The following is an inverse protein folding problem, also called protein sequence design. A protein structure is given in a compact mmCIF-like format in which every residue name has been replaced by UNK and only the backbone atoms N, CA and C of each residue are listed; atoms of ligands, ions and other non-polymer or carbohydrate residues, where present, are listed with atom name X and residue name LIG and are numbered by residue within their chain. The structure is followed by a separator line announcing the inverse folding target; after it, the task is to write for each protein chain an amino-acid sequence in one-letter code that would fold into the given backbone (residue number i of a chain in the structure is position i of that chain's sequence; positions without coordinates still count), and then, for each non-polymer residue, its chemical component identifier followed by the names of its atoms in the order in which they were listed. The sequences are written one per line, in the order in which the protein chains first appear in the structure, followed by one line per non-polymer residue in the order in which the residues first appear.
data_IF_510718242357
#
_entry.id   IF_510718242357
#
_cell.length_a   1.000
_cell.length_b   1.000
_cell.length_c   1.000
_cell.angle_alpha   90.00
_cell.angle_beta   90.00
_cell.angle_gamma   90.00
#
_symmetry.space_group_name_H-M   'P 1'
#
loop_
_entity.id
_entity.type
_entity.pdbx_description
1 polymer ?
#
# COMPACT_ATOMS: atom_id res chain seq x y z
N UNK A 1 1.84 -27.36 -56.55
CA UNK A 1 1.31 -26.41 -55.16
C UNK A 1 0.29 -26.20 -55.63
N UNK A 2 -0.71 -27.52 -54.74
CA UNK A 2 -1.48 -27.21 -54.03
C UNK A 2 -2.03 -25.76 -53.42
N UNK A 3 -3.29 -25.76 -53.32
CA UNK A 3 -4.49 -26.33 -52.36
C UNK A 3 -5.79 -26.66 -52.35
N UNK A 4 -6.73 -28.21 -52.03
CA UNK A 4 -8.00 -28.22 -52.25
C UNK A 4 -8.14 -27.17 -50.90
N UNK A 5 -9.74 -26.55 -50.78
CA UNK A 5 -10.62 -27.16 -49.81
C UNK A 5 -12.00 -26.27 -50.41
N UNK A 6 -13.04 -26.76 -50.02
CA UNK A 6 -13.62 -27.69 -48.97
C UNK A 6 -14.67 -26.98 -48.26
N UNK A 7 -15.56 -26.50 -48.94
CA UNK A 7 -17.03 -26.73 -48.16
C UNK A 7 -17.04 -27.48 -46.63
N UNK A 8 -17.55 -27.65 -45.32
CA UNK A 8 -18.26 -27.96 -44.47
C UNK A 8 -18.59 -27.10 -43.13
N UNK A 9 -19.99 -26.83 -42.61
CA UNK A 9 -20.04 -27.54 -41.44
C UNK A 9 -20.69 -26.39 -41.02
N UNK A 10 -21.81 -26.00 -40.37
CA UNK A 10 -22.33 -25.86 -38.84
C UNK A 10 -21.74 -27.20 -37.90
N UNK A 11 -21.63 -26.53 -36.91
CA UNK A 11 -21.84 -27.45 -35.34
C UNK A 11 -22.08 -26.32 -34.26
N UNK A 12 -22.76 -27.44 -33.42
CA UNK A 12 -22.65 -26.49 -32.14
C UNK A 12 -21.65 -26.27 -31.43
N UNK A 13 -21.98 -25.17 -30.52
CA UNK A 13 -21.57 -25.52 -29.10
C UNK A 13 -22.89 -24.93 -28.21
N UNK A 14 -22.93 -25.46 -27.54
CA UNK A 14 -24.12 -25.68 -26.18
C UNK A 14 -23.04 -26.04 -24.57
N UNK A 15 -23.26 -25.16 -23.62
CA UNK A 15 -22.73 -25.05 -22.39
C UNK A 15 -21.34 -24.95 -22.37
N UNK A 16 -20.89 -24.16 -21.40
CA UNK A 16 -20.53 -23.94 -20.01
C UNK A 16 -20.88 -23.29 -18.75
N UNK A 17 -22.26 -22.36 -18.43
CA UNK A 17 -22.04 -21.69 -17.69
C UNK A 17 -21.67 -22.27 -16.20
N UNK A 18 -20.12 -22.58 -16.29
CA UNK A 18 -19.18 -22.86 -14.86
C UNK A 18 -19.82 -21.76 -13.53
N UNK A 19 -20.27 -21.55 -13.06
CA UNK A 19 -20.17 -21.01 -11.60
C UNK A 19 -18.67 -21.60 -11.18
N UNK A 20 -18.56 -20.15 -10.65
CA UNK A 20 -17.85 -20.48 -9.57
C UNK A 20 -17.71 -19.20 -9.12
N UNK A 21 -18.62 -18.90 -8.28
CA UNK A 21 -19.10 -17.82 -6.69
C UNK A 21 -17.60 -18.35 -5.78
N UNK A 22 -16.84 -17.91 -6.18
CA UNK A 22 -16.46 -17.98 -4.54
C UNK A 22 -15.23 -16.49 -4.30
N UNK A 23 -16.12 -15.65 -4.21
CA UNK A 23 -15.72 -14.32 -3.57
C UNK A 23 -15.87 -14.35 -1.94
N UNK A 24 -15.18 -15.06 -1.58
CA UNK A 24 -14.97 -14.71 0.02
C UNK A 24 -14.77 -14.03 1.12
N UNK A 25 -15.57 -13.21 2.06
CA UNK A 25 -16.03 -12.32 2.80
C UNK A 25 -14.48 -11.23 2.92
N UNK A 26 -14.53 -10.99 2.45
CA UNK A 26 -13.52 -9.52 2.93
C UNK A 26 -13.59 -9.10 4.01
N UNK A 27 -13.68 -10.25 5.09
CA UNK A 27 -13.34 -9.73 6.79
C UNK A 27 -12.42 -9.05 6.71
N UNK A 28 -12.87 -7.30 7.05
CA UNK A 28 -12.16 -6.75 8.28
C UNK A 28 -10.59 -6.48 8.49
N UNK A 29 -10.09 -5.42 7.58
CA UNK A 29 -9.03 -4.95 8.36
C UNK A 29 -9.15 -3.27 7.87
N UNK A 30 -10.00 -2.76 8.80
CA UNK A 30 -10.19 -1.70 9.46
C UNK A 30 -8.93 -1.68 10.34
N UNK A 31 -7.73 -1.40 9.93
CA UNK A 31 -6.11 -1.25 10.38
C UNK A 31 -6.02 -0.07 11.47
N UNK A 32 -6.26 -0.45 12.54
CA UNK A 32 -6.89 0.94 13.30
C UNK A 32 -4.95 1.49 12.93
N UNK A 33 -5.06 1.98 12.07
CA UNK A 33 -3.73 2.94 11.83
C UNK A 33 -3.89 3.86 12.82
N UNK A 34 -2.88 3.74 13.80
CA UNK A 34 -2.58 4.91 15.08
C UNK A 34 -2.80 5.76 14.34
N UNK A 35 -3.43 7.27 14.40
CA UNK A 35 -3.88 8.13 13.71
C UNK A 35 -2.60 8.90 13.63
N UNK A 36 -1.58 9.38 12.52
CA UNK A 36 -0.57 9.45 12.66
C UNK A 36 -0.68 11.20 12.71
N UNK A 37 -0.33 11.58 13.79
CA UNK A 37 0.42 13.04 14.36
C UNK A 37 0.50 13.76 12.85
N UNK A 38 0.66 14.82 12.32
CA UNK A 38 1.10 15.78 11.72
C UNK A 38 1.80 16.99 12.37
N UNK A 39 2.92 17.16 12.58
CA UNK A 39 3.54 18.59 12.80
C UNK A 39 4.58 18.86 11.43
N UNK A 40 3.97 20.46 11.64
CA UNK A 40 4.81 21.21 10.53
C UNK A 40 5.99 21.98 11.08
N UNK A 41 7.50 21.49 10.55
CA UNK A 41 8.58 21.51 10.69
C UNK A 41 9.10 22.87 9.68
N UNK A 42 10.14 23.61 10.27
CA UNK A 42 10.74 25.05 10.03
C UNK A 42 11.99 24.77 9.67
N UNK A 43 12.96 24.48 8.98
CA UNK A 43 14.24 24.29 9.23
C UNK A 43 15.31 25.41 8.98
N UNK A 44 16.21 25.16 9.46
CA UNK A 44 16.96 26.83 9.92
C UNK A 44 17.21 27.44 8.09
N UNK A 45 17.14 26.69 7.19
CA UNK A 45 16.91 27.37 5.85
C UNK A 45 16.04 28.11 5.19
N UNK A 46 15.14 28.06 6.17
CA UNK A 46 13.29 28.54 5.71
C UNK A 46 12.38 27.69 5.21
N UNK A 47 13.11 26.07 4.72
CA UNK A 47 12.03 25.32 4.37
C UNK A 47 10.87 24.46 5.33
N UNK A 48 9.85 24.85 4.96
CA UNK A 48 8.91 24.29 5.53
C UNK A 48 8.21 22.85 5.08
N UNK A 49 8.27 21.94 6.14
CA UNK A 49 7.79 20.46 5.85
C UNK A 49 6.71 20.03 6.67
N UNK A 50 6.21 18.87 6.60
CA UNK A 50 4.91 17.95 7.02
C UNK A 50 6.12 16.99 7.58
N UNK A 51 5.71 16.13 9.02
CA UNK A 51 6.38 15.03 9.39
C UNK A 51 5.03 14.23 9.71
N UNK A 52 5.16 12.81 9.86
CA UNK A 52 3.98 12.47 10.49
C UNK A 52 4.69 11.51 11.54
N UNK A 53 3.98 11.44 12.75
CA UNK A 53 4.33 10.87 13.88
C UNK A 53 3.72 9.46 14.17
N UNK A 54 4.11 8.69 14.34
CA UNK A 54 3.91 7.32 14.87
C UNK A 54 4.55 7.32 16.30
N UNK A 55 3.22 7.78 17.59
CA UNK A 55 3.96 7.63 19.20
C UNK A 55 4.13 6.20 19.42
N UNK A 56 5.03 5.13 19.58
CA UNK A 56 5.42 4.05 20.25
C UNK A 56 4.75 4.45 21.68
N UNK A 57 4.01 3.32 22.56
CA UNK A 57 3.46 3.15 23.82
C UNK A 57 4.66 3.85 24.41
N UNK A 58 6.08 3.31 24.75
CA UNK A 58 7.10 3.20 25.65
C UNK A 58 7.77 4.76 25.50
N UNK A 59 8.04 5.88 26.14
CA UNK A 59 8.33 7.21 26.10
C UNK A 59 9.90 7.08 25.71
N UNK A 60 10.23 5.96 26.10
CA UNK A 60 11.83 5.66 25.82
C UNK A 60 12.47 5.05 24.90
N UNK A 61 11.61 4.63 24.01
CA UNK A 61 12.24 3.64 23.31
C UNK A 61 12.50 4.18 21.81
N UNK A 62 13.44 3.81 21.54
CA UNK A 62 14.12 3.96 19.90
C UNK A 62 12.92 4.93 18.51
N UNK A 63 14.14 6.02 18.58
CA UNK A 63 13.34 6.97 16.98
C UNK A 63 14.11 6.52 15.65
N UNK A 64 13.03 5.63 15.07
CA UNK A 64 13.16 5.73 13.59
C UNK A 64 13.10 6.82 12.54
N UNK A 65 13.74 7.44 11.94
CA UNK A 65 13.86 8.92 11.01
C UNK A 65 13.49 8.45 9.58
N UNK A 66 11.97 8.16 8.87
CA UNK A 66 11.89 7.47 7.12
C UNK A 66 12.00 8.77 6.27
N UNK A 67 12.88 8.90 5.72
CA UNK A 67 12.94 9.54 4.46
C UNK A 67 12.78 9.06 3.13
N UNK A 68 11.34 9.44 2.76
CA UNK A 68 11.61 9.27 1.34
C UNK A 68 12.80 9.33 0.41
N UNK A 69 12.86 8.51 -0.84
CA UNK A 69 13.84 8.85 -1.95
C UNK A 69 13.57 10.12 -2.67
N UNK A 70 14.48 11.40 -3.64
CA UNK A 70 13.87 11.88 -4.23
C UNK A 70 12.96 11.75 -5.18
N UNK A 71 11.76 12.41 -5.36
CA UNK A 71 10.56 12.04 -6.98
C UNK A 71 9.77 10.95 -5.98
N UNK A 72 9.56 10.52 -4.89
CA UNK A 72 8.87 9.60 -3.90
C UNK A 72 8.07 10.05 -3.46
N UNK A 73 6.90 9.45 -3.23
CA UNK A 73 5.67 10.02 -2.13
C UNK A 73 5.77 9.35 -0.61
N UNK A 74 5.62 10.13 0.30
CA UNK A 74 5.79 9.25 1.48
C UNK A 74 4.99 8.52 1.76
N UNK A 75 3.67 8.47 1.59
CA UNK A 75 2.66 7.21 1.45
C UNK A 75 2.98 6.03 0.86
N UNK A 76 4.78 5.73 0.10
CA UNK A 76 5.01 4.30 -0.23
C UNK A 76 5.76 3.63 0.52
N UNK A 77 6.20 4.87 1.93
CA UNK A 77 6.57 3.91 2.89
C UNK A 77 6.11 4.05 4.42
N UNK A 78 4.58 3.84 3.75
CA UNK A 78 3.41 3.92 4.86
C UNK A 78 3.71 2.59 5.56
N UNK A 79 3.47 1.11 4.92
CA UNK A 79 3.22 0.24 5.18
C UNK A 79 4.84 -0.18 6.09
N UNK A 80 6.33 0.27 5.54
CA UNK A 80 7.18 0.03 6.04
C UNK A 80 7.74 0.62 7.49
N UNK A 81 6.88 1.98 7.59
CA UNK A 81 6.57 2.86 9.28
C UNK A 81 5.66 2.29 10.08
N UNK A 82 4.97 1.63 9.62
CA UNK A 82 3.99 0.68 10.50
C UNK A 82 4.25 -0.62 10.73
N UNK A 83 5.67 -1.77 10.04
CA UNK A 83 6.40 -2.00 10.56
C UNK A 83 7.57 -1.84 11.52
N UNK A 84 7.83 -0.70 11.67
CA UNK A 84 8.64 -0.38 11.98
C UNK A 84 8.08 -0.04 13.58
N UNK A 85 7.09 0.47 13.38
CA UNK A 85 5.75 1.04 14.91
C UNK A 85 5.78 -0.08 15.72
N UNK A 86 5.20 -1.27 14.66
CA UNK A 86 4.90 -2.29 15.63
C UNK A 86 5.78 -2.97 16.08
N UNK A 87 7.52 -2.62 15.62
CA UNK A 87 8.38 -3.18 16.73
C UNK A 87 8.90 -2.32 17.82
N UNK A 88 8.21 -1.42 18.31
CA UNK A 88 7.83 -0.77 19.37
C UNK A 88 9.04 0.38 19.21
N UNK A 89 8.75 0.96 18.29
CA UNK A 89 9.92 1.98 17.70
C UNK A 89 9.15 3.25 17.83
N UNK A 90 9.23 5.02 18.35
CA UNK A 90 9.16 6.09 17.79
C UNK A 90 9.25 5.82 15.98
N UNK A 91 8.07 6.43 15.13
CA UNK A 91 8.01 6.57 13.59
C UNK A 91 8.52 7.80 13.31
N UNK A 92 9.23 8.90 12.72
CA UNK A 92 8.77 9.80 12.08
C UNK A 92 9.16 9.87 10.40
N UNK A 93 7.85 10.61 9.75
CA UNK A 93 7.98 10.06 7.94
C UNK A 93 8.10 11.65 7.41
N UNK A 94 8.80 12.00 6.92
CA UNK A 94 8.98 12.92 6.15
C UNK A 94 8.10 13.31 4.88
N UNK A 95 7.21 14.14 4.51
CA UNK A 95 7.12 14.85 3.35
C UNK A 95 5.45 14.15 3.39
N UNK A 96 4.48 13.83 4.53
CA UNK A 96 2.88 13.36 4.52
C UNK A 96 2.35 14.26 3.86
#
# INVERSE_FOLDING_TARGET
MTDHDRQTSQDGAPSEQARTDSAGPAVGRKQEAAAAESLRVRSSGGAEFRVGLLRAERPDAPVALVVPAMGTRARFYTPFAHGLHRRLLHVAVSGL
#
